data_IF_936140090947
#
_entry.id   IF_936140090947
#
_cell.length_a   1.000
_cell.length_b   1.000
_cell.length_c   1.000
_cell.angle_alpha   90.00
_cell.angle_beta   90.00
_cell.angle_gamma   90.00
#
_symmetry.space_group_name_H-M   'P 1'
#
loop_
_entity.id
_entity.type
_entity.pdbx_description
1 polymer ?
#
# COMPACT_ATOMS: atom_id res chain seq x y z
N UNK A 1 49.20 19.03 -48.39
CA UNK A 1 48.16 17.44 -48.17
C UNK A 1 48.60 17.29 -46.72
N UNK A 2 47.88 18.38 -45.76
CA UNK A 2 48.35 17.93 -44.05
C UNK A 2 47.41 16.89 -43.58
N UNK A 3 48.21 15.55 -43.14
CA UNK A 3 47.00 15.16 -42.03
C UNK A 3 47.41 15.22 -40.82
N UNK A 4 45.67 15.14 -40.22
CA UNK A 4 45.27 15.55 -38.91
C UNK A 4 45.71 14.45 -37.85
N UNK A 5 46.47 15.07 -36.67
CA UNK A 5 46.32 13.60 -35.72
C UNK A 5 45.10 13.18 -34.50
N UNK A 6 45.03 12.03 -34.11
CA UNK A 6 44.97 11.65 -32.83
C UNK A 6 44.01 12.23 -32.22
N UNK A 7 42.72 11.24 -31.77
CA UNK A 7 41.62 11.72 -30.80
C UNK A 7 42.62 11.25 -29.26
N UNK A 8 42.50 11.88 -28.36
CA UNK A 8 42.39 11.84 -27.19
C UNK A 8 41.52 11.15 -26.25
N UNK A 9 41.45 10.36 -25.70
CA UNK A 9 40.50 9.74 -24.82
C UNK A 9 40.82 10.40 -23.32
N UNK A 10 39.99 11.43 -22.97
CA UNK A 10 40.41 11.73 -21.21
C UNK A 10 39.59 10.67 -20.64
N UNK A 11 39.87 10.36 -19.37
CA UNK A 11 39.34 9.49 -18.75
C UNK A 11 38.22 11.08 -17.47
N UNK A 12 37.32 10.86 -17.85
CA UNK A 12 36.76 11.62 -16.54
C UNK A 12 36.30 10.57 -14.83
N UNK A 13 37.44 11.23 -14.00
CA UNK A 13 37.18 10.84 -12.64
C UNK A 13 35.48 11.05 -11.99
N UNK A 14 34.78 10.41 -11.54
CA UNK A 14 33.87 10.51 -10.42
C UNK A 14 34.47 11.01 -9.06
N UNK A 15 33.62 11.86 -8.39
CA UNK A 15 34.25 11.93 -6.94
C UNK A 15 34.00 11.08 -5.99
N UNK A 16 34.43 10.88 -4.74
CA UNK A 16 34.22 9.76 -3.75
C UNK A 16 32.80 10.55 -3.04
N UNK A 17 32.01 9.74 -2.84
CA UNK A 17 30.77 9.90 -1.99
C UNK A 17 30.77 9.54 -0.76
N UNK A 18 31.29 10.53 0.00
CA UNK A 18 30.98 10.32 1.83
C UNK A 18 30.16 9.55 2.58
N UNK A 19 30.46 7.98 2.77
CA UNK A 19 30.03 6.82 3.44
C UNK A 19 29.63 7.66 5.08
N UNK A 20 28.59 7.96 5.54
CA UNK A 20 28.55 8.08 7.02
C UNK A 20 28.08 7.03 7.59
N UNK A 21 28.84 6.59 8.36
CA UNK A 21 28.43 4.83 9.28
C UNK A 21 27.44 5.54 10.16
N UNK A 22 26.23 4.82 9.59
CA UNK A 22 25.22 4.59 11.15
C UNK A 22 25.14 3.24 11.63
N UNK A 23 25.46 3.16 12.91
CA UNK A 23 25.11 2.37 14.21
C UNK A 23 23.23 2.41 14.17
N UNK A 24 23.21 1.03 13.60
CA UNK A 24 22.50 0.10 13.90
C UNK A 24 22.54 -0.70 15.59
N UNK A 25 21.95 -0.28 16.36
CA UNK A 25 21.74 -0.61 17.83
C UNK A 25 21.05 -1.77 17.21
N UNK A 26 20.78 -3.40 17.31
CA UNK A 26 19.84 -4.18 17.09
C UNK A 26 19.59 -4.77 18.79
N UNK A 27 18.98 -4.34 19.32
CA UNK A 27 18.04 -5.01 20.73
C UNK A 27 16.70 -5.93 19.77
N UNK A 28 16.85 -7.11 19.69
CA UNK A 28 15.71 -8.36 19.53
C UNK A 28 14.64 -8.08 20.52
N UNK A 29 13.29 -7.88 19.89
CA UNK A 29 12.79 -8.07 21.67
C UNK A 29 12.22 -10.32 21.18
N UNK A 30 12.03 -10.52 21.50
CA UNK A 30 11.70 -11.95 22.05
C UNK A 30 9.80 -11.62 21.67
N UNK A 31 9.10 -11.88 20.53
CA UNK A 31 8.36 -12.49 19.89
C UNK A 31 7.34 -13.54 19.88
N UNK A 32 6.93 -14.04 21.14
CA UNK A 32 6.28 -15.60 21.29
C UNK A 32 5.18 -16.06 20.03
N UNK A 33 5.53 -16.88 19.64
CA UNK A 33 4.49 -17.12 18.40
C UNK A 33 3.18 -17.71 19.06
N UNK A 34 2.10 -17.15 18.84
CA UNK A 34 0.51 -18.22 19.21
C UNK A 34 -0.54 -18.21 18.21
N UNK A 35 -0.54 -19.61 17.81
CA UNK A 35 -1.72 -20.04 17.15
C UNK A 35 -2.36 -19.62 16.00
N UNK A 36 -3.05 -20.58 15.32
CA UNK A 36 -3.50 -20.66 14.25
C UNK A 36 -4.83 -20.31 13.78
N UNK A 37 -5.73 -19.88 12.60
CA UNK A 37 -6.97 -19.21 12.51
C UNK A 37 -7.60 -20.43 11.89
N UNK A 38 -9.14 -20.45 12.75
CA UNK A 38 -9.75 -21.78 12.67
C UNK A 38 -10.34 -21.34 11.03
N UNK A 39 -11.17 -22.41 10.35
CA UNK A 39 -11.75 -22.75 9.36
C UNK A 39 -12.84 -22.23 8.81
N UNK A 40 -13.17 -21.51 7.88
CA UNK A 40 -14.42 -21.06 7.92
C UNK A 40 -15.16 -22.07 6.87
N UNK A 41 -16.17 -22.45 7.43
CA UNK A 41 -17.28 -23.25 6.72
C UNK A 41 -18.41 -22.32 6.07
N UNK A 42 -18.76 -22.83 5.02
CA UNK A 42 -19.81 -22.07 4.72
C UNK A 42 -21.17 -22.57 4.26
N UNK A 43 -22.04 -21.65 4.83
CA UNK A 43 -23.24 -22.28 5.05
C UNK A 43 -24.03 -21.65 4.15
N UNK A 44 -24.23 -22.00 3.00
CA UNK A 44 -25.82 -21.29 1.79
C UNK A 44 -27.15 -21.65 2.59
N UNK A 45 -28.25 -20.54 2.11
CA UNK A 45 -29.21 -20.81 2.83
C UNK A 45 -30.16 -19.84 1.78
N UNK A 46 -30.91 -20.37 0.46
CA UNK A 46 -32.02 -19.43 -0.25
C UNK A 46 -33.05 -19.85 0.81
N UNK A 47 -34.14 -19.05 0.58
CA UNK A 47 -35.47 -18.96 1.15
C UNK A 47 -36.09 -17.62 1.24
N UNK A 48 -36.93 -16.87 0.44
CA UNK A 48 -37.62 -15.73 -0.19
C UNK A 48 -39.04 -16.56 0.19
N UNK A 49 -39.98 -15.56 0.45
CA UNK A 49 -40.31 -14.48 1.15
C UNK A 49 -41.74 -13.73 1.22
N UNK A 50 -42.64 -13.02 1.41
CA UNK A 50 -43.76 -12.60 1.44
C UNK A 50 -44.54 -11.20 2.45
N UNK A 51 -44.82 -10.45 2.14
CA UNK A 51 -46.14 -9.34 2.33
C UNK A 51 -46.21 -9.06 4.31
N UNK A 52 -47.15 -8.35 4.61
CA UNK A 52 -47.84 -7.09 4.05
C UNK A 52 -47.78 -6.39 5.12
N UNK A 53 -48.90 -4.75 4.91
CA UNK A 53 -49.69 -4.23 6.04
C UNK A 53 -49.33 -3.25 6.54
N UNK A 54 -49.99 -2.13 6.31
CA UNK A 54 -50.61 -0.83 6.48
C UNK A 54 -51.16 -1.09 7.75
N UNK A 55 -50.95 -0.17 8.31
CA UNK A 55 -52.12 0.65 9.79
C UNK A 55 -51.95 2.00 10.25
N UNK A 56 -53.09 3.16 10.16
CA UNK A 56 -53.38 4.11 10.28
C UNK A 56 -54.61 3.81 11.83
N UNK A 57 -54.31 4.61 12.81
CA UNK A 57 -55.42 4.99 13.94
C UNK A 57 -55.88 6.16 14.00
N UNK A 58 -57.14 6.44 13.83
CA UNK A 58 -57.76 7.62 14.40
C UNK A 58 -58.16 7.76 15.49
N UNK A 59 -58.59 8.49 15.85
CA UNK A 59 -60.44 8.99 16.73
C UNK A 59 -59.48 9.76 18.25
N UNK A 60 -59.70 11.00 18.38
CA UNK A 60 -60.90 11.50 18.88
C UNK A 60 -61.77 12.01 19.83
N UNK A 61 -62.74 12.85 20.58
CA UNK A 61 -63.62 13.20 21.38
C UNK A 61 -63.50 13.50 22.77
N UNK A 62 -64.69 13.91 23.38
CA UNK A 62 -65.54 14.42 22.81
C UNK A 62 -66.07 16.18 23.92
N UNK A 63 -66.84 16.69 23.44
CA UNK A 63 -67.77 17.62 23.72
C UNK A 63 -68.22 17.80 25.26
N UNK A 64 -69.21 18.75 25.75
CA UNK A 64 -70.15 19.02 26.82
C UNK A 64 -70.95 20.12 26.69
N UNK A 65 -72.24 19.78 27.04
CA UNK A 65 -73.79 20.96 26.34
C UNK A 65 -74.53 20.96 27.59
N UNK A 66 -74.88 22.56 27.50
CA UNK A 66 -76.56 22.43 27.71
C UNK A 66 -76.99 23.49 28.71
N UNK A 67 -77.79 24.77 28.49
CA UNK A 67 -78.64 24.37 29.47
C UNK A 67 -78.55 25.29 30.45
N UNK A 68 -79.83 26.21 30.81
CA UNK A 68 -80.82 27.00 29.93
C UNK A 68 -81.42 28.58 31.00
N UNK A 69 -82.31 29.39 29.97
CA UNK A 69 -83.22 30.55 30.01
C UNK A 69 -83.98 30.80 31.23
N UNK A 70 -83.85 31.79 31.74
CA UNK A 70 -85.18 32.97 32.40
C UNK A 70 -84.94 34.38 32.24
N UNK A 71 -85.78 34.99 31.76
CA UNK A 71 -86.06 36.25 31.48
C UNK A 71 -86.43 37.27 32.90
N UNK A 72 -86.31 38.31 32.83
CA UNK A 72 -87.22 39.34 34.17
C UNK A 72 -86.69 40.68 33.52
N UNK A 73 -88.26 41.47 34.02
CA UNK A 73 -87.64 42.71 33.59
C UNK A 73 -87.14 44.11 33.73
N UNK A 74 -86.71 45.03 33.92
CA UNK A 74 -87.14 46.05 34.09
C UNK A 74 -85.71 46.81 34.17
N UNK A 75 -85.83 47.75 33.13
CA UNK A 75 -85.60 49.26 33.65
C UNK A 75 -84.11 50.27 34.63
N UNK A 76 -83.03 49.09 35.36
CA UNK A 76 -82.51 49.45 35.93
C UNK A 76 -80.61 49.10 35.36
N UNK A 77 -80.75 48.23 34.11
CA UNK A 77 -79.48 47.71 33.41
C UNK A 77 -78.72 48.93 32.08
N UNK A 78 -79.99 50.08 31.60
CA UNK A 78 -79.65 50.74 31.07
C UNK A 78 -78.93 52.19 31.91
N UNK A 79 -78.82 52.27 32.80
CA UNK A 79 -77.93 53.28 33.47
C UNK A 79 -76.92 52.51 34.21
N UNK A 80 -77.08 51.17 34.78
CA UNK A 80 -75.10 50.63 34.56
C UNK A 80 -74.51 50.20 33.21
N UNK A 81 -75.62 49.97 32.20
CA UNK A 81 -74.86 49.95 31.34
C UNK A 81 -73.78 51.57 30.20
N UNK A 82 -74.22 52.17 30.64
CA UNK A 82 -73.69 53.42 30.23
C UNK A 82 -72.96 54.02 31.69
N UNK A 83 -72.94 53.29 33.16
CA UNK A 83 -71.85 53.75 33.41
C UNK A 83 -71.09 52.82 33.28
N UNK A 84 -71.34 51.66 33.08
CA UNK A 84 -69.89 50.91 32.81
C UNK A 84 -69.49 50.51 31.26
N UNK A 85 -70.36 51.70 30.00
CA UNK A 85 -69.79 51.95 28.95
C UNK A 85 -68.50 53.28 29.48
N UNK A 86 -69.06 54.10 30.30
CA UNK A 86 -68.21 54.99 30.85
C UNK A 86 -66.77 55.06 31.48
N UNK A 87 -66.89 53.88 32.34
CA UNK A 87 -65.98 52.84 32.92
C UNK A 87 -65.25 52.33 32.06
N UNK A 88 -65.61 51.72 31.27
CA UNK A 88 -64.98 50.55 30.29
C UNK A 88 -64.22 51.63 29.42
N UNK A 89 -64.67 53.03 28.87
CA UNK A 89 -64.15 53.70 28.28
C UNK A 89 -63.37 54.81 28.56
N UNK A 90 -63.64 54.99 30.13
CA UNK A 90 -62.06 55.75 30.94
C UNK A 90 -61.12 54.02 31.04
N UNK A 91 -61.23 53.19 31.43
CA UNK A 91 -60.01 52.19 31.14
C UNK A 91 -59.75 51.60 30.17
N UNK A 92 -60.56 51.98 28.79
CA UNK A 92 -59.89 51.87 27.74
C UNK A 92 -59.33 52.81 26.87
N UNK A 93 -59.82 54.41 27.59
CA UNK A 93 -58.79 55.32 27.19
C UNK A 93 -57.47 55.51 28.32
N UNK A 94 -57.40 55.03 29.22
CA UNK A 94 -56.08 54.75 30.37
C UNK A 94 -55.64 53.73 29.68
N UNK A 95 -56.31 53.19 28.62
CA UNK A 95 -55.19 51.86 27.79
C UNK A 95 -54.80 52.59 26.92
N UNK A 96 -55.65 53.13 26.36
CA UNK A 96 -55.45 53.71 24.59
C UNK A 96 -55.00 55.23 24.17
N UNK A 97 -54.64 55.79 25.78
CA UNK A 97 -53.98 57.16 25.51
C UNK A 97 -52.76 56.39 25.88
N UNK A 98 -51.52 56.54 24.88
CA UNK A 98 -50.36 56.47 25.14
C UNK A 98 -50.27 57.02 26.54
N UNK A 99 -49.73 56.58 27.16
CA UNK A 99 -48.97 57.61 28.24
C UNK A 99 -47.80 58.06 27.96
N UNK A 100 -47.49 59.16 27.62
CA UNK A 100 -46.73 60.30 26.01
C UNK A 100 -45.38 59.47 26.59
N UNK A 101 -44.71 58.16 25.87
CA UNK A 101 -43.61 57.96 26.15
C UNK A 101 -42.60 59.13 26.42
N UNK A 102 -42.11 58.81 27.95
CA UNK A 102 -41.52 60.07 28.83
C UNK A 102 -40.43 60.17 27.42
N UNK A 103 -40.50 61.39 26.59
CA UNK A 103 -39.46 62.06 25.90
C UNK A 103 -37.94 61.84 26.63
N UNK A 104 -37.21 60.80 27.32
CA UNK A 104 -36.62 60.46 27.18
C UNK A 104 -35.71 60.53 25.79
N UNK A 105 -35.17 61.42 25.71
CA UNK A 105 -34.24 61.17 24.70
C UNK A 105 -33.05 59.88 24.88
N UNK A 106 -33.61 58.66 24.05
CA UNK A 106 -33.04 57.63 24.18
C UNK A 106 -31.54 57.53 24.22
N UNK A 107 -30.45 57.74 25.10
CA UNK A 107 -29.28 57.79 24.55
C UNK A 107 -28.89 57.24 23.23
N UNK A 108 -28.06 57.46 22.01
CA UNK A 108 -28.06 56.66 20.72
C UNK A 108 -27.79 55.12 20.92
N UNK A 109 -28.82 54.06 20.25
CA UNK A 109 -28.48 52.72 20.91
C UNK A 109 -26.91 52.50 20.64
N UNK A 110 -26.73 51.95 21.94
CA UNK A 110 -25.08 51.06 22.21
C UNK A 110 -25.00 50.16 21.06
N UNK A 111 -23.72 50.55 20.22
CA UNK A 111 -23.50 49.17 18.98
C UNK A 111 -22.12 48.98 19.01
N UNK A 112 -22.12 47.59 18.59
CA UNK A 112 -20.48 47.11 18.30
C UNK A 112 -19.90 47.86 17.03
N UNK A 113 -18.92 48.56 17.06
CA UNK A 113 -18.01 49.23 16.27
C UNK A 113 -16.53 48.74 15.68
N UNK A 114 -15.92 48.51 14.76
CA UNK A 114 -14.74 47.78 14.74
C UNK A 114 -14.52 46.19 14.57
N UNK A 115 -15.78 45.67 14.13
CA UNK A 115 -15.75 44.42 14.49
C UNK A 115 -14.17 43.94 13.78
N UNK A 116 -13.68 42.95 14.67
CA UNK A 116 -11.98 42.67 13.97
C UNK A 116 -12.23 41.37 14.67
N UNK A 117 -11.49 40.33 13.19
CA UNK A 117 -11.16 39.00 13.84
C UNK A 117 -9.89 38.32 13.82
N UNK A 118 -9.41 37.43 15.09
CA UNK A 118 -8.48 37.37 15.68
C UNK A 118 -7.38 37.09 14.29
N UNK A 119 -6.01 37.49 14.48
CA UNK A 119 -5.04 36.64 13.54
C UNK A 119 -4.77 35.49 14.18
N UNK A 120 -5.57 34.89 15.06
CA UNK A 120 -5.17 33.52 15.53
C UNK A 120 -6.45 33.28 15.88
N UNK A 121 -6.54 31.51 15.68
CA UNK A 121 -7.53 30.77 16.17
C UNK A 121 -7.33 30.70 17.56
N UNK A 122 -8.95 30.80 17.89
CA UNK A 122 -9.27 30.28 19.56
C UNK A 122 -9.04 28.79 19.39
N UNK A 123 -9.79 28.34 19.12
CA UNK A 123 -9.08 26.29 18.79
C UNK A 123 -9.61 25.77 17.32
N UNK A 124 -9.78 24.44 17.53
CA UNK A 124 -9.85 23.85 15.84
C UNK A 124 -11.54 24.07 15.73
N UNK A 125 -11.65 24.89 14.42
CA UNK A 125 -12.70 25.53 13.79
C UNK A 125 -13.78 26.71 14.23
N UNK A 126 -12.29 27.51 15.03
CA UNK A 126 -13.18 28.27 15.87
C UNK A 126 -12.25 29.78 15.80
N UNK A 127 -12.68 31.03 16.07
CA UNK A 127 -12.46 31.81 15.72
C UNK A 127 -12.46 32.77 16.93
N UNK A 128 -11.80 33.76 17.63
CA UNK A 128 -12.46 34.81 18.58
C UNK A 128 -12.77 36.41 17.56
N UNK A 129 -13.50 37.39 17.74
CA UNK A 129 -13.78 37.91 17.01
C UNK A 129 -14.19 39.17 17.81
N UNK A 130 -13.64 39.89 17.71
CA UNK A 130 -13.99 41.62 18.96
C UNK A 130 -14.18 43.02 18.48
N UNK A 131 -15.09 43.32 19.26
CA UNK A 131 -15.48 44.66 18.84
C UNK A 131 -15.66 45.52 20.00
N UNK A 132 -15.53 47.25 19.52
CA UNK A 132 -15.69 47.77 20.58
C UNK A 132 -17.32 48.41 20.33
N UNK A 133 -17.84 48.46 22.25
CA UNK A 133 -19.10 49.10 22.18
C UNK A 133 -19.15 50.59 22.61
N UNK A 134 -20.10 50.94 21.71
CA UNK A 134 -19.34 52.80 21.42
C UNK A 134 -20.91 52.88 22.56
N UNK A 135 -21.27 54.07 22.67
CA UNK A 135 -22.39 54.94 23.78
C UNK A 135 -22.83 54.26 24.45
N UNK A 136 -21.88 53.57 25.66
CA UNK A 136 -22.53 52.90 26.69
C UNK A 136 -22.95 54.59 27.48
N UNK A 137 -24.56 53.88 28.14
CA UNK A 137 -25.01 54.84 29.11
C UNK A 137 -24.38 55.39 30.30
N UNK A 138 -24.70 56.06 30.86
CA UNK A 138 -23.50 56.51 31.96
C UNK A 138 -24.40 56.15 33.05
N UNK A 139 -25.89 55.62 33.25
CA UNK A 139 -26.25 54.82 33.96
C UNK A 139 -25.92 53.44 33.80
N UNK A 140 -25.67 52.84 33.16
CA UNK A 140 -25.83 51.32 32.84
C UNK A 140 -24.10 51.25 33.31
N UNK A 141 -24.22 49.76 33.74
CA UNK A 141 -23.43 48.97 33.71
C UNK A 141 -22.80 48.30 32.61
N UNK A 142 -21.44 48.75 32.46
CA UNK A 142 -20.55 48.22 31.65
C UNK A 142 -20.88 46.94 31.06
N UNK A 143 -21.02 46.27 31.68
CA UNK A 143 -20.95 44.68 31.13
C UNK A 143 -22.32 43.81 30.58
N UNK A 144 -23.54 45.08 31.53
CA UNK A 144 -25.03 44.58 31.06
C UNK A 144 -25.59 45.36 29.73
N UNK A 145 -24.53 46.72 29.62
CA UNK A 145 -24.30 47.19 27.85
C UNK A 145 -23.72 45.71 27.17
N UNK A 146 -23.15 45.35 27.41
CA UNK A 146 -22.47 44.93 26.63
C UNK A 146 -22.78 43.47 26.35
N UNK A 147 -23.94 42.69 27.16
CA UNK A 147 -24.13 41.98 27.08
C UNK A 147 -25.73 41.67 26.55
N UNK A 148 -26.37 42.81 26.66
CA UNK A 148 -27.89 43.27 26.41
C UNK A 148 -27.59 43.65 24.53
N UNK A 149 -26.86 44.54 24.25
CA UNK A 149 -26.38 44.86 22.90
C UNK A 149 -26.22 44.10 21.91
N UNK A 150 -27.02 43.30 21.08
CA UNK A 150 -26.70 42.63 19.85
C UNK A 150 -26.23 43.24 18.78
N UNK A 151 -25.42 42.48 18.12
CA UNK A 151 -24.67 42.85 17.49
C UNK A 151 -24.75 42.62 15.86
N UNK A 152 -25.23 44.09 15.01
CA UNK A 152 -25.42 43.88 13.62
C UNK A 152 -24.61 43.54 13.13
N UNK A 153 -25.03 42.45 12.23
CA UNK A 153 -23.73 42.08 11.53
C UNK A 153 -24.22 41.91 9.93
N UNK A 154 -23.82 42.95 9.43
CA UNK A 154 -24.84 43.27 8.00
C UNK A 154 -23.37 42.27 7.22
N UNK A 155 -24.46 41.54 6.00
CA UNK A 155 -23.46 40.66 4.88
C UNK A 155 -22.22 39.68 5.31
N UNK A 156 -21.26 40.55 6.28
CA UNK A 156 -20.05 39.84 6.44
C UNK A 156 -19.85 38.76 7.44
N UNK A 157 -20.76 38.73 8.32
CA UNK A 157 -20.17 37.69 9.05
C UNK A 157 -21.58 37.40 9.92
N UNK A 158 -22.22 36.78 8.76
CA UNK A 158 -23.45 36.13 9.19
C UNK A 158 -22.85 34.63 10.36
N UNK A 159 -21.83 34.85 10.55
CA UNK A 159 -21.57 33.40 11.73
C UNK A 159 -21.45 33.83 13.04
N UNK A 160 -21.05 35.30 13.19
CA UNK A 160 -21.42 36.09 14.38
C UNK A 160 -22.61 36.27 15.00
N UNK A 161 -23.99 35.73 14.95
CA UNK A 161 -25.35 35.36 15.18
C UNK A 161 -25.81 35.03 16.66
N UNK A 162 -24.55 34.52 17.27
CA UNK A 162 -24.42 34.21 18.49
C UNK A 162 -24.67 34.98 19.44
N UNK A 163 -25.12 34.78 20.76
CA UNK A 163 -24.40 35.75 22.17
C UNK A 163 -23.52 35.81 22.01
N UNK A 164 -22.89 36.86 22.64
CA UNK A 164 -21.63 37.76 23.20
C UNK A 164 -20.80 36.36 24.53
N UNK A 165 -19.73 36.22 24.36
CA UNK A 165 -19.33 35.06 24.97
C UNK A 165 -18.84 35.72 26.46
N UNK A 166 -17.91 36.55 26.42
CA UNK A 166 -17.73 37.65 27.33
C UNK A 166 -17.42 39.02 27.06
N UNK A 167 -17.40 39.60 27.64
CA UNK A 167 -17.18 41.49 28.03
C UNK A 167 -16.19 41.86 28.93
N UNK A 168 -14.50 43.00 28.16
CA UNK A 168 -13.87 42.73 28.82
C UNK A 168 -13.89 44.79 28.95
N UNK A 169 -13.52 45.42 30.26
CA UNK A 169 -13.33 46.52 30.12
C UNK A 169 -11.62 47.04 30.12
N UNK A 170 -10.98 47.31 29.23
CA UNK A 170 -9.59 47.80 29.13
C UNK A 170 -9.57 49.24 29.92
N UNK A 171 -10.30 50.18 30.13
CA UNK A 171 -10.45 51.04 31.27
C UNK A 171 -11.31 51.09 32.11
N UNK A 172 -11.02 50.14 33.56
CA UNK A 172 -11.60 50.24 34.54
C UNK A 172 -12.02 51.65 34.93
N UNK A 173 -10.97 52.48 35.17
CA UNK A 173 -10.79 53.72 36.17
C UNK A 173 -11.06 54.80 35.33
N UNK A 174 -11.33 54.60 33.72
CA UNK A 174 -11.24 55.87 33.00
C UNK A 174 -12.81 56.61 32.73
N UNK A 175 -12.67 57.61 32.29
CA UNK A 175 -13.72 58.27 32.72
C UNK A 175 -15.01 58.17 31.44
N UNK A 176 -14.51 57.20 30.29
CA UNK A 176 -15.73 56.60 29.58
C UNK A 176 -15.12 54.77 29.71
N UNK A 177 -15.91 53.85 30.03
CA UNK A 177 -15.26 52.70 29.72
C UNK A 177 -15.07 52.45 28.18
N UNK A 178 -13.90 51.49 27.61
CA UNK A 178 -13.50 51.21 26.96
C UNK A 178 -13.87 49.71 26.51
N UNK A 179 -15.23 49.13 26.65
CA UNK A 179 -15.80 47.90 26.67
C UNK A 179 -15.26 46.88 25.21
N UNK A 180 -15.10 46.47 25.46
CA UNK A 180 -14.83 45.14 23.88
C UNK A 180 -15.85 43.79 24.50
N UNK A 181 -16.45 43.86 23.10
CA UNK A 181 -16.80 42.46 23.11
C UNK A 181 -16.41 41.24 22.50
N UNK A 182 -16.41 40.17 22.85
CA UNK A 182 -15.87 39.02 22.17
C UNK A 182 -16.45 37.92 21.95
N UNK A 183 -16.48 37.40 20.95
CA UNK A 183 -17.46 36.29 19.50
C UNK A 183 -16.71 34.83 19.73
N UNK A 184 -16.50 34.15 20.23
CA UNK A 184 -16.04 32.63 19.43
C UNK A 184 -17.03 31.88 18.67
N UNK A 185 -16.45 32.00 17.24
CA UNK A 185 -17.32 31.64 16.55
C UNK A 185 -16.67 30.54 15.48
N UNK A 186 -17.80 29.77 14.74
CA UNK A 186 -17.26 28.73 14.18
C UNK A 186 -16.55 29.44 12.37
N UNK A 187 -15.30 28.62 12.31
CA UNK A 187 -14.77 29.60 11.22
C UNK A 187 -14.14 28.31 10.17
N UNK A 188 -14.15 28.13 9.30
CA UNK A 188 -13.81 26.81 8.28
C UNK A 188 -12.07 27.61 8.38
N UNK A 189 -11.79 28.74 8.02
CA UNK A 189 -10.25 29.29 7.93
C UNK A 189 -9.56 28.67 9.12
N UNK A 190 -10.59 28.19 10.22
CA UNK A 190 -9.69 27.73 11.65
C UNK A 190 -9.52 25.74 11.39
N UNK A 191 -10.04 25.41 10.62
CA UNK A 191 -10.10 23.90 10.29
C UNK A 191 -9.16 23.58 9.68
N UNK A 192 -8.06 22.74 10.38
CA UNK A 192 -7.14 22.18 9.68
C UNK A 192 -7.39 21.69 8.69
N UNK A 193 -6.69 21.16 7.23
CA UNK A 193 -7.30 20.44 6.20
C UNK A 193 -6.01 19.53 5.84
N UNK A 194 -6.13 18.46 4.99
CA UNK A 194 -5.01 17.87 4.21
C UNK A 194 -5.15 18.75 3.02
N UNK A 195 -3.87 18.54 2.31
CA UNK A 195 -4.03 18.72 1.13
C UNK A 195 -4.33 18.15 -0.01
N UNK A 196 -5.39 18.22 -0.92
CA UNK A 196 -6.52 17.41 -1.78
C UNK A 196 -5.81 16.14 -2.69
N UNK A 197 -4.34 16.22 -2.41
CA UNK A 197 -3.27 15.27 -3.06
C UNK A 197 -2.83 14.79 -2.02
N UNK A 198 -2.28 13.72 -1.80
CA UNK A 198 -1.47 12.86 -1.27
C UNK A 198 -0.69 12.44 -1.73
N UNK A 199 0.98 12.54 -1.86
CA UNK A 199 1.99 11.95 -1.63
C UNK A 199 2.43 10.51 -2.04
N UNK A 200 2.74 9.88 -3.51
CA UNK A 200 2.89 8.59 -3.30
C UNK A 200 4.11 8.60 -2.56
N UNK A 201 4.31 7.39 -1.14
CA UNK A 201 6.08 7.13 -1.13
C UNK A 201 5.67 5.68 -1.38
N UNK A 202 6.74 4.94 -1.02
CA UNK A 202 7.00 3.26 -0.98
C UNK A 202 6.00 2.49 -1.04
N UNK A 203 6.32 1.25 -1.40
CA UNK A 203 5.39 0.13 -0.85
C UNK A 203 6.11 -0.68 -0.04
N UNK A 204 5.37 -0.60 1.27
CA UNK A 204 5.58 -1.04 2.45
C UNK A 204 5.67 -2.45 2.68
N UNK A 205 4.66 -3.13 2.12
CA UNK A 205 4.13 -4.46 2.03
C UNK A 205 3.33 -4.96 0.80
N UNK A 206 3.41 -6.08 0.11
CA UNK A 206 3.02 -6.56 -1.08
C UNK A 206 1.60 -5.98 -1.30
N UNK A 207 1.21 -5.13 -1.86
CA UNK A 207 -0.12 -5.00 -2.10
C UNK A 207 -0.41 -3.64 -1.85
N UNK A 208 0.11 -3.09 -0.67
CA UNK A 208 0.02 -1.73 0.39
C UNK A 208 1.16 -0.64 -0.33
N UNK A 209 0.92 0.68 -0.08
CA UNK A 209 1.51 1.76 -0.83
C UNK A 209 1.47 2.36 0.52
N UNK A 210 2.22 3.34 0.75
CA UNK A 210 2.63 4.11 2.00
C UNK A 210 2.14 5.77 1.16
N UNK A 211 0.91 6.39 1.87
CA UNK A 211 1.08 7.81 0.96
C UNK A 211 1.21 8.81 2.47
N UNK A 212 1.71 9.93 2.13
CA UNK A 212 2.22 11.18 3.10
C UNK A 212 1.42 12.32 2.48
N UNK A 213 1.53 13.08 3.72
CA UNK A 213 1.04 14.71 3.38
C UNK A 213 1.37 15.20 4.38
N UNK A 214 1.67 16.32 4.51
CA UNK A 214 1.65 17.69 4.80
C UNK A 214 1.08 19.05 5.20
N UNK A 215 0.63 19.17 6.60
CA UNK A 215 -0.46 19.99 6.73
C UNK A 215 0.61 21.36 7.79
N UNK A 216 -0.17 22.14 8.03
CA UNK A 216 0.28 23.39 8.49
C UNK A 216 -0.56 23.70 9.44
N UNK A 217 -1.32 23.22 10.61
CA UNK A 217 -2.29 24.21 11.18
C UNK A 217 -2.50 25.46 11.39
N UNK A 218 -3.55 25.81 11.14
CA UNK A 218 -3.86 27.54 11.08
C UNK A 218 -3.16 27.76 12.59
N UNK A 219 -2.84 29.35 12.65
CA UNK A 219 -2.07 29.80 13.70
C UNK A 219 -3.06 30.25 15.13
N UNK A 220 -2.54 29.34 16.12
CA UNK A 220 -3.41 29.22 17.11
C UNK A 220 -3.67 27.76 17.70
N UNK A 221 -4.18 26.90 16.46
CA UNK A 221 -4.72 25.36 16.75
C UNK A 221 -3.19 24.56 17.34
N UNK A 222 -3.64 23.92 18.48
CA UNK A 222 -2.18 23.41 18.96
C UNK A 222 -1.93 21.76 17.93
N UNK A 223 -1.57 21.86 17.40
CA UNK A 223 -0.53 20.31 16.55
C UNK A 223 -1.21 19.24 17.23
N UNK A 224 -0.46 19.16 18.02
CA UNK A 224 -1.32 17.65 19.00
C UNK A 224 -2.40 17.11 19.89
N UNK A 225 -3.00 18.15 19.24
CA UNK A 225 -4.99 18.29 19.11
C UNK A 225 -5.14 17.57 17.73
N UNK A 226 -4.36 18.07 16.98
CA UNK A 226 -5.01 17.60 15.17
C UNK A 226 -4.49 16.49 15.15
N UNK A 227 -3.20 15.71 16.14
CA UNK A 227 -2.86 14.19 15.40
C UNK A 227 -3.70 13.42 16.38
N UNK A 228 -4.64 13.96 17.61
CA UNK A 228 -5.55 13.25 18.04
C UNK A 228 -6.77 12.92 17.26
N UNK A 229 -7.01 13.86 17.15
CA UNK A 229 -8.26 14.25 16.20
C UNK A 229 -8.19 14.82 14.45
N UNK A 230 -7.36 13.68 13.79
CA UNK A 230 -6.76 14.50 12.75
C UNK A 230 -8.26 14.67 11.85
N UNK A 231 -8.41 16.01 10.86
CA UNK A 231 -9.00 15.36 9.94
C UNK A 231 -9.00 14.54 8.52
N UNK A 232 -10.74 14.72 8.05
CA UNK A 232 -10.39 13.59 7.34
C UNK A 232 -9.54 13.81 5.77
N UNK A 233 -8.65 12.69 5.17
CA UNK A 233 -8.18 13.14 3.64
C UNK A 233 -8.72 12.17 3.02
N UNK A 234 -9.20 12.20 1.70
CA UNK A 234 -9.45 11.74 0.55
C UNK A 234 -8.51 10.76 0.32
N UNK A 235 -8.31 9.82 0.39
CA UNK A 235 -7.03 8.41 -0.31
C UNK A 235 -7.26 8.55 -1.93
N UNK A 236 -6.27 8.14 -3.24
CA UNK A 236 -6.29 7.65 -4.25
C UNK A 236 -7.60 7.11 -4.55
N UNK A 237 -8.18 6.07 -3.91
CA UNK A 237 -9.05 5.40 -4.24
C UNK A 237 -10.75 5.85 -3.95
N UNK A 238 -10.45 7.74 -3.95
CA UNK A 238 -11.31 8.50 -3.26
C UNK A 238 -12.29 8.39 -2.21
N UNK A 239 -11.34 7.10 -1.50
CA UNK A 239 -11.85 6.84 0.06
C UNK A 239 -11.44 7.87 0.97
N UNK A 240 -12.41 8.44 1.80
CA UNK A 240 -12.16 9.49 2.75
C UNK A 240 -11.62 8.63 4.48
N UNK A 241 -10.30 8.97 4.59
CA UNK A 241 -9.54 8.58 6.01
C UNK A 241 -8.77 9.77 6.47
N UNK A 242 -8.85 8.72 8.02
CA UNK A 242 -7.88 9.27 8.81
C UNK A 242 -6.50 9.02 8.84
N UNK A 243 -5.41 9.40 8.79
CA UNK A 243 -3.81 8.87 8.63
C UNK A 243 -3.70 7.79 9.73
N UNK A 244 -2.97 6.62 8.95
CA UNK A 244 -2.60 5.97 10.47
C UNK A 244 -1.90 5.99 11.15
N UNK A 245 -0.67 7.18 10.75
CA UNK A 245 -0.16 7.54 11.70
C UNK A 245 -0.06 9.03 11.29
N UNK A 246 0.32 9.88 12.54
CA UNK A 246 0.00 10.97 12.28
C UNK A 246 1.55 11.57 13.08
N UNK A 247 2.37 12.30 12.66
CA UNK A 247 3.60 12.51 13.40
C UNK A 247 3.58 14.37 13.19
N UNK A 248 4.20 14.63 14.28
CA UNK A 248 4.47 16.42 14.78
C UNK A 248 5.33 16.34 14.21
N UNK A 249 6.11 17.36 13.40
CA UNK A 249 7.35 17.89 12.62
C UNK A 249 8.09 19.18 14.05
N UNK A 250 9.18 19.12 14.02
CA UNK A 250 10.04 20.59 14.91
C UNK A 250 9.19 21.99 14.52
N UNK A 251 8.98 22.04 13.50
CA UNK A 251 8.71 23.55 12.89
C UNK A 251 7.12 23.97 13.36
N UNK A 252 5.97 22.66 14.11
CA UNK A 252 4.46 22.55 13.96
C UNK A 252 4.08 22.11 13.13
N UNK A 253 4.45 21.75 12.09
CA UNK A 253 3.61 21.14 10.84
C UNK A 253 3.35 19.78 10.71
N UNK A 254 2.37 19.13 10.57
CA UNK A 254 1.78 17.68 10.93
C UNK A 254 2.07 16.79 9.19
N UNK A 255 2.58 15.64 9.26
CA UNK A 255 2.85 14.44 8.59
C UNK A 255 1.87 13.77 8.71
N UNK A 256 0.76 13.65 8.24
CA UNK A 256 0.17 12.08 8.21
C UNK A 256 0.30 11.16 6.82
N UNK A 257 0.92 10.11 7.55
CA UNK A 257 1.14 8.46 6.63
C UNK A 257 -0.54 7.90 6.35
N UNK A 258 -0.84 7.19 5.86
CA UNK A 258 -1.65 6.24 5.23
C UNK A 258 -1.30 5.06 4.55
N UNK A 259 -1.59 4.09 4.96
CA UNK A 259 -1.15 2.69 4.38
C UNK A 259 -2.13 2.40 3.58
N UNK A 260 -2.37 2.38 2.21
CA UNK A 260 -3.52 2.44 1.43
C UNK A 260 -2.67 0.98 0.55
N UNK A 261 -4.20 -0.24 0.72
CA UNK A 261 -3.97 -1.39 0.25
C UNK A 261 -4.62 -1.14 -1.94
N UNK A 262 -3.66 -1.01 -2.43
CA UNK A 262 -3.82 -1.23 -3.92
C UNK A 262 -4.49 -1.94 -4.43
N UNK A 263 -5.42 -2.03 -5.29
CA UNK A 263 -6.12 -3.18 -5.59
C UNK A 263 -5.54 -2.68 -7.27
N UNK A 264 -4.94 -3.72 -7.87
CA UNK A 264 -4.23 -3.45 -8.96
C UNK A 264 -2.69 -3.97 -8.99
N UNK A 265 -1.70 -3.34 -9.76
CA UNK A 265 -0.42 -3.77 -9.96
C UNK A 265 0.44 -3.09 -9.18
N UNK A 266 -0.38 -2.12 -8.54
CA UNK A 266 0.46 -0.92 -7.40
C UNK A 266 0.82 -1.68 -6.48
N UNK A 267 2.48 -1.75 -6.07
CA UNK A 267 2.71 -2.05 -5.02
C UNK A 267 2.83 -4.13 -4.88
N UNK A 268 2.63 -4.40 -6.40
CA UNK A 268 2.06 -5.95 -6.48
C UNK A 268 3.89 -6.58 -6.99
N UNK A 269 4.64 -7.57 -6.62
CA UNK A 269 5.64 -7.77 -7.64
C UNK A 269 4.95 -8.41 -8.17
N UNK A 270 5.70 -8.61 -9.77
CA UNK A 270 5.63 -8.53 -10.86
C UNK A 270 6.67 -9.32 -11.81
N UNK A 271 6.41 -10.04 -12.19
CA UNK A 271 7.80 -10.63 -13.28
C UNK A 271 7.97 -9.97 -14.77
N UNK A 272 8.92 -9.16 -14.95
CA UNK A 272 9.06 -8.86 -16.00
C UNK A 272 10.69 -8.92 -16.61
N UNK A 273 10.06 -8.71 -18.36
CA UNK A 273 11.62 -9.43 -19.00
C UNK A 273 11.60 -10.81 -19.16
N UNK A 274 10.55 -11.46 -18.85
CA UNK A 274 10.25 -13.08 -19.18
C UNK A 274 11.45 -13.40 -20.84
N UNK A 275 12.71 -14.00 -20.47
CA UNK A 275 13.26 -14.58 -21.47
C UNK A 275 13.21 -15.50 -22.15
N UNK A 276 13.24 -16.28 -23.04
CA UNK A 276 12.91 -17.22 -23.26
C UNK A 276 14.53 -17.50 -23.47
N UNK A 277 15.20 -18.45 -22.90
CA UNK A 277 16.68 -19.06 -22.43
C UNK A 277 17.04 -20.05 -23.99
N UNK A 278 17.43 -21.19 -23.59
CA UNK A 278 17.91 -22.54 -24.29
C UNK A 278 17.42 -23.79 -23.62
N UNK A 279 17.36 -24.64 -24.47
CA UNK A 279 17.31 -25.86 -24.13
C UNK A 279 18.54 -26.17 -22.72
N UNK A 280 17.97 -26.24 -21.36
CA UNK A 280 18.84 -26.52 -19.93
C UNK A 280 18.88 -27.98 -19.97
N UNK A 281 18.59 -28.61 -20.42
CA UNK A 281 18.37 -30.06 -20.24
C UNK A 281 17.33 -31.07 -21.08
N UNK A 282 17.18 -32.28 -21.54
CA UNK A 282 16.56 -33.41 -21.88
C UNK A 282 14.88 -32.80 -21.84
N UNK A 283 14.34 -32.60 -22.63
CA UNK A 283 12.89 -31.74 -22.59
C UNK A 283 12.70 -30.80 -21.21
N UNK A 284 13.64 -29.90 -21.51
CA UNK A 284 13.43 -29.20 -20.60
C UNK A 284 14.31 -27.73 -21.57
N UNK A 285 12.80 -26.64 -21.83
CA UNK A 285 13.41 -25.34 -21.82
C UNK A 285 13.36 -24.42 -20.70
N UNK A 286 14.07 -23.63 -20.13
CA UNK A 286 14.91 -22.64 -19.26
C UNK A 286 14.08 -21.48 -19.67
N UNK A 287 13.08 -20.88 -18.89
CA UNK A 287 12.84 -19.35 -18.47
C UNK A 287 13.54 -18.71 -17.50
N UNK A 288 13.87 -17.42 -18.33
CA UNK A 288 14.35 -16.86 -16.78
C UNK A 288 13.06 -15.19 -16.92
N UNK A 289 13.11 -14.60 -15.66
CA UNK A 289 12.33 -12.78 -15.53
C UNK A 289 13.39 -12.44 -14.00
N UNK A 290 13.05 -11.62 -14.12
CA UNK A 290 13.39 -10.28 -13.08
C UNK A 290 11.80 -9.98 -12.35
N UNK A 291 11.83 -10.00 -10.84
CA UNK A 291 11.04 -9.87 -10.42
C UNK A 291 11.12 -8.05 -9.98
N UNK A 292 10.00 -7.42 -10.56
CA UNK A 292 10.18 -5.82 -10.08
C UNK A 292 9.13 -5.60 -8.78
N UNK A 293 8.93 -4.52 -8.77
CA UNK A 293 8.59 -3.78 -7.66
C UNK A 293 8.35 -4.43 -6.27
N UNK A 294 9.67 -5.14 -5.70
CA UNK A 294 9.79 -5.65 -4.33
C UNK A 294 8.96 -4.84 -3.07
N UNK A 295 8.33 -4.71 -2.33
CA UNK A 295 8.18 -3.92 -1.27
C UNK A 295 9.67 -3.47 -0.64
N UNK A 296 10.00 -2.25 -0.17
CA UNK A 296 11.54 -2.02 0.52
C UNK A 296 11.27 -3.02 2.06
N UNK A 297 12.18 -3.49 2.90
CA UNK A 297 12.48 -4.41 3.93
C UNK A 297 11.66 -5.71 3.46
N UNK A 298 11.26 -6.26 2.27
CA UNK A 298 11.16 -7.63 1.99
C UNK A 298 12.14 -8.39 1.28
N UNK A 299 12.86 -9.79 1.74
CA UNK A 299 13.44 -10.45 0.83
C UNK A 299 13.31 -10.39 -0.78
N UNK A 300 13.81 -9.82 -1.70
CA UNK A 300 13.15 -10.74 -2.67
C UNK A 300 13.41 -11.74 -3.09
N UNK A 301 14.47 -12.49 -2.61
CA UNK A 301 14.51 -13.80 -2.81
C UNK A 301 13.44 -14.97 -2.42
N UNK A 302 12.92 -14.39 -0.74
CA UNK A 302 11.39 -15.25 -0.48
C UNK A 302 10.46 -15.17 -1.21
N UNK A 303 10.37 -13.55 -2.37
CA UNK A 303 8.90 -13.31 -2.76
C UNK A 303 9.01 -13.71 -3.64
N UNK A 304 10.28 -13.87 -4.37
CA UNK A 304 10.67 -14.70 -5.63
C UNK A 304 10.13 -16.11 -5.68
N UNK A 305 10.05 -17.19 -4.64
CA UNK A 305 9.87 -18.12 -4.37
C UNK A 305 8.13 -18.44 -3.87
N UNK A 306 7.93 -17.86 -3.94
CA UNK A 306 6.34 -17.39 -3.46
C UNK A 306 5.67 -17.11 -4.41
N UNK A 307 5.98 -16.15 -5.29
CA UNK A 307 5.39 -15.43 -6.28
C UNK A 307 4.81 -15.92 -8.03
N UNK A 308 3.78 -16.77 -8.11
CA UNK A 308 3.82 -17.06 -9.46
C UNK A 308 3.37 -16.10 -10.40
N UNK A 309 4.35 -16.85 -11.69
CA UNK A 309 4.22 -15.96 -12.81
C UNK A 309 2.94 -16.81 -13.09
N UNK A 310 2.24 -15.57 -14.28
CA UNK A 310 0.94 -16.15 -14.93
C UNK A 310 0.75 -17.44 -15.47
N UNK A 311 1.73 -17.34 -16.73
CA UNK A 311 2.01 -18.67 -17.80
C UNK A 311 3.10 -19.67 -16.89
N UNK A 312 4.08 -19.68 -16.41
CA UNK A 312 5.10 -20.57 -15.86
C UNK A 312 4.66 -20.91 -14.88
N UNK A 313 3.77 -20.29 -13.46
CA UNK A 313 3.82 -20.82 -12.42
C UNK A 313 4.63 -20.63 -11.32
N UNK A 314 5.09 -21.29 -10.27
CA UNK A 314 6.04 -20.85 -9.47
C UNK A 314 7.52 -20.90 -9.88
N UNK A 315 8.31 -20.68 -9.19
CA UNK A 315 9.53 -20.52 -9.74
C UNK A 315 10.46 -21.94 -9.41
N UNK A 316 11.14 -22.47 -10.19
CA UNK A 316 11.69 -23.71 -9.61
C UNK A 316 12.97 -23.13 -9.07
N UNK A 317 13.38 -22.41 -9.11
CA UNK A 317 14.84 -21.76 -9.10
C UNK A 317 14.83 -19.87 -8.51
N UNK A 318 15.41 -19.73 -7.53
CA UNK A 318 15.43 -18.03 -7.84
C UNK A 318 16.78 -17.70 -6.85
N UNK A 319 17.27 -16.90 -8.06
CA UNK A 319 18.94 -16.43 -7.57
C UNK A 319 18.81 -14.59 -7.71
N UNK A 320 19.95 -14.34 -6.91
CA UNK A 320 20.31 -12.51 -6.63
C UNK A 320 20.92 -12.61 -7.79
N UNK A 321 20.42 -11.50 -8.45
CA UNK A 321 22.02 -10.79 -9.64
C UNK A 321 21.49 -9.78 -10.00
N UNK A 322 23.23 -9.04 -9.51
CA UNK A 322 23.13 -7.37 -9.81
C UNK A 322 21.99 -6.41 -8.70
N UNK A 323 21.84 -7.34 -7.79
CA UNK A 323 20.82 -6.65 -6.82
C UNK A 323 19.16 -6.87 -7.54
N UNK A 324 18.70 -7.66 -8.49
CA UNK A 324 17.41 -8.05 -8.52
C UNK A 324 17.52 -9.66 -7.98
N UNK A 325 16.52 -9.80 -7.74
CA UNK A 325 15.95 -11.49 -7.80
C UNK A 325 15.06 -11.82 -9.11
N UNK A 326 16.10 -12.83 -9.87
CA UNK A 326 15.81 -13.47 -11.23
C UNK A 326 15.15 -15.13 -10.74
N UNK A 327 14.02 -15.09 -11.38
CA UNK A 327 13.16 -16.61 -11.24
C UNK A 327 13.71 -17.12 -12.35
N UNK A 328 13.32 -18.53 -12.24
CA UNK A 328 13.76 -19.33 -13.49
C UNK A 328 12.61 -20.71 -13.30
N UNK A 329 12.05 -20.76 -14.21
CA UNK A 329 11.21 -22.06 -14.70
C UNK A 329 12.05 -22.98 -15.77
N UNK A 330 11.40 -23.86 -15.75
CA UNK A 330 11.73 -25.23 -16.44
C UNK A 330 10.62 -25.92 -17.62
N UNK A 331 10.31 -25.78 -18.21
CA UNK A 331 8.63 -26.64 -19.38
C UNK A 331 9.56 -27.10 -19.77
N UNK A 332 8.58 -28.31 -20.05
CA UNK A 332 8.76 -29.62 -20.72
C UNK A 332 8.45 -29.00 -22.33
N UNK A 333 9.42 -28.95 -22.95
CA UNK A 333 9.64 -28.75 -24.92
C UNK A 333 10.50 -30.07 -25.08
N UNK A 334 9.85 -30.18 -26.39
CA UNK A 334 10.51 -31.53 -27.03
C UNK A 334 11.24 -30.97 -28.17
N UNK A 335 11.07 -29.95 -28.57
CA UNK A 335 12.26 -29.72 -29.12
C UNK A 335 13.65 -29.48 -28.13
N UNK A 336 13.88 -29.28 -27.50
CA UNK A 336 14.85 -29.54 -26.39
C UNK A 336 15.27 -31.09 -26.24
N UNK A 337 14.86 -32.08 -27.40
CA UNK A 337 15.60 -33.10 -27.10
C UNK A 337 16.83 -33.50 -27.76
N UNK A 338 18.08 -33.50 -27.18
CA UNK A 338 19.07 -33.68 -28.05
C UNK A 338 18.99 -34.33 -29.66
N UNK A 339 19.82 -33.70 -30.48
CA UNK A 339 19.57 -34.51 -31.55
C UNK A 339 20.97 -35.60 -31.66
N UNK A 340 20.25 -37.07 -31.84
CA UNK A 340 21.69 -38.28 -32.03
C UNK A 340 22.03 -37.94 -34.16
N UNK A 341 23.32 -37.71 -33.89
CA UNK A 341 23.70 -37.53 -34.74
C UNK A 341 25.29 -38.23 -35.28
N UNK A 342 25.40 -38.33 -36.50
CA UNK A 342 27.12 -39.44 -36.90
C UNK A 342 27.13 -40.54 -35.93
N UNK A 343 25.85 -41.34 -36.47
CA UNK A 343 26.19 -42.52 -35.55
C UNK A 343 26.99 -43.58 -35.60
N UNK A 344 27.93 -43.35 -35.09
CA UNK A 344 29.43 -44.77 -35.41
C UNK A 344 29.00 -45.85 -34.68
N UNK A 345 29.14 -47.42 -35.41
CA UNK A 345 29.13 -48.69 -34.93
C UNK A 345 30.48 -48.44 -34.57
N UNK A 346 30.80 -49.43 -33.17
CA UNK A 346 32.48 -49.68 -32.75
C UNK A 346 32.57 -51.02 -32.94
N UNK A 347 31.53 -51.66 -33.12
CA UNK A 347 31.57 -52.90 -33.25
C UNK A 347 31.09 -53.72 -31.98
N UNK A 348 31.64 -55.05 -31.73
CA UNK A 348 31.65 -55.79 -30.56
C UNK A 348 31.92 -55.95 -29.50
N UNK A 349 32.47 -54.98 -28.33
CA UNK A 349 33.09 -55.07 -27.44
C UNK A 349 32.93 -56.63 -26.53
N UNK A 350 31.62 -57.13 -26.65
CA UNK A 350 31.31 -58.20 -26.01
C UNK A 350 30.56 -59.20 -26.34
N UNK A 351 30.34 -60.53 -25.69
CA UNK A 351 29.44 -61.21 -26.42
C UNK A 351 27.66 -60.83 -26.09
N UNK A 352 27.53 -60.98 -27.50
CA UNK A 352 25.86 -60.35 -27.34
C UNK A 352 25.92 -58.19 -27.20
N UNK A 353 27.08 -57.78 -27.52
CA UNK A 353 26.94 -56.51 -26.59
C UNK A 353 27.84 -55.93 -28.21
N UNK A 354 27.07 -54.93 -29.05
CA UNK A 354 27.63 -54.16 -29.68
C UNK A 354 28.07 -52.78 -29.06
N UNK A 355 28.85 -52.08 -29.18
CA UNK A 355 28.95 -50.42 -28.50
C UNK A 355 28.61 -49.55 -29.97
N UNK A 356 27.71 -48.58 -29.65
CA UNK A 356 27.73 -47.41 -31.09
C UNK A 356 27.69 -46.44 -30.02
N UNK A 357 28.49 -45.27 -30.96
CA UNK A 357 28.43 -44.07 -30.75
C UNK A 357 27.99 -42.95 -31.79
N UNK A 358 27.28 -41.86 -30.65
CA UNK A 358 26.55 -40.88 -31.30
C UNK A 358 27.17 -39.55 -30.97
N UNK A 359 27.48 -38.75 -32.39
CA UNK A 359 27.28 -37.42 -31.69
C UNK A 359 26.23 -36.71 -30.95
N UNK A 360 26.12 -35.89 -30.54
CA UNK A 360 24.90 -35.43 -29.94
C UNK A 360 25.12 -33.56 -30.22
N UNK A 361 23.82 -33.11 -31.01
CA UNK A 361 23.49 -31.70 -31.10
C UNK A 361 22.79 -31.19 -30.24
N UNK A 362 22.96 -29.80 -30.33
CA UNK A 362 22.31 -28.84 -29.73
C UNK A 362 22.33 -28.93 -28.08
N UNK A 363 22.91 -29.30 -27.90
CA UNK A 363 23.51 -29.27 -26.10
C UNK A 363 24.88 -27.73 -25.93
N UNK A 364 23.88 -26.96 -25.43
CA UNK A 364 24.41 -24.90 -24.94
C UNK A 364 26.02 -25.44 -24.53
N UNK A 365 27.08 -24.87 -25.14
CA UNK A 365 28.29 -24.89 -24.38
C UNK A 365 28.79 -24.87 -22.98
N UNK A 366 28.13 -23.63 -22.46
CA UNK A 366 28.00 -23.49 -21.02
C UNK A 366 27.32 -24.20 -20.12
N UNK A 367 26.99 -25.43 -20.31
CA UNK A 367 26.33 -26.43 -19.11
C UNK A 367 27.11 -27.55 -19.07
N UNK A 368 28.06 -27.52 -18.28
CA UNK A 368 29.25 -28.23 -17.68
C UNK A 368 28.04 -29.91 -16.80
N UNK A 369 26.88 -29.79 -17.09
CA UNK A 369 26.48 -30.70 -16.51
C UNK A 369 25.59 -31.95 -17.96
N UNK A 370 26.22 -31.61 -19.03
CA UNK A 370 26.18 -33.26 -19.43
C UNK A 370 26.51 -34.76 -19.31
N UNK A 371 27.80 -34.26 -17.98
CA UNK A 371 28.23 -35.21 -17.29
C UNK A 371 27.58 -36.03 -16.24
N UNK A 372 27.05 -34.84 -15.86
CA UNK A 372 25.94 -35.40 -14.44
C UNK A 372 24.49 -36.15 -14.99
N UNK A 373 24.33 -35.53 -16.43
CA UNK A 373 23.06 -36.19 -16.93
C UNK A 373 23.52 -37.61 -17.42
N UNK A 374 24.33 -37.88 -17.52
CA UNK A 374 25.15 -39.39 -18.55
C UNK A 374 25.22 -40.51 -17.16
N UNK A 375 25.44 -39.95 -16.15
CA UNK A 375 25.66 -40.97 -14.75
C UNK A 375 24.60 -41.41 -14.20
N UNK A 376 24.70 -42.94 -14.07
CA UNK A 376 24.00 -44.33 -13.60
C UNK A 376 22.83 -43.42 -12.24
N UNK A 377 23.45 -42.39 -11.59
CA UNK A 377 22.12 -42.27 -10.70
C UNK A 377 21.06 -41.29 -11.09
N UNK A 378 20.41 -40.82 -12.16
CA UNK A 378 19.16 -40.23 -13.03
C UNK A 378 18.68 -40.72 -13.23
N UNK A 379 18.90 -42.25 -13.77
CA UNK A 379 18.12 -42.75 -14.77
C UNK A 379 16.39 -42.51 -14.54
N UNK A 380 16.15 -42.39 -13.05
CA UNK A 380 14.88 -42.05 -13.09
C UNK A 380 14.21 -40.63 -13.62
N UNK A 381 15.48 -39.47 -13.99
CA UNK A 381 14.57 -38.39 -14.64
C UNK A 381 14.86 -38.31 -16.48
N UNK A 382 15.20 -39.32 -16.82
CA UNK A 382 14.95 -39.55 -18.41
C UNK A 382 15.67 -38.21 -19.07
N UNK A 383 17.33 -37.84 -18.30
CA UNK A 383 17.60 -36.85 -18.74
C UNK A 383 18.32 -37.01 -20.15
N UNK A 384 18.62 -38.49 -20.95
CA UNK A 384 19.27 -38.31 -22.05
C UNK A 384 18.58 -38.75 -23.08
N UNK A 385 19.04 -38.28 -24.13
CA UNK A 385 18.30 -38.75 -25.61
C UNK A 385 18.76 -40.37 -25.79
N UNK A 386 17.90 -41.31 -25.52
CA UNK A 386 17.68 -42.62 -26.76
C UNK A 386 18.00 -43.00 -27.66
N UNK A 387 19.38 -44.30 -27.79
CA UNK A 387 19.33 -44.35 -28.97
C UNK A 387 17.97 -45.17 -29.85
N UNK A 388 17.54 -44.80 -30.57
CA UNK A 388 16.22 -46.33 -31.33
C UNK A 388 17.12 -47.16 -32.37
N UNK A 389 17.34 -48.39 -31.90
CA UNK A 389 17.97 -49.52 -32.54
C UNK A 389 17.25 -50.63 -32.75
N UNK A 390 16.96 -50.94 -33.93
CA UNK A 390 16.41 -52.57 -34.16
C UNK A 390 14.74 -52.29 -33.36
N UNK A 391 14.44 -50.92 -33.41
CA UNK A 391 12.87 -51.19 -32.92
C UNK A 391 13.05 -50.77 -30.87
N UNK A 392 14.29 -51.00 -30.54
CA UNK A 392 14.31 -50.81 -29.14
C UNK A 392 14.76 -49.64 -28.98
N UNK A 393 14.49 -49.06 -27.33
CA UNK A 393 15.26 -47.71 -26.87
C UNK A 393 16.36 -47.91 -26.02
N UNK A 394 17.71 -47.64 -26.26
CA UNK A 394 18.72 -48.00 -25.50
C UNK A 394 19.39 -46.73 -25.08
N UNK A 395 19.27 -46.63 -23.48
CA UNK A 395 20.11 -45.30 -22.90
C UNK A 395 21.38 -45.46 -22.96
N UNK A 396 22.12 -44.07 -23.14
CA UNK A 396 23.27 -44.13 -23.47
C UNK A 396 24.23 -44.75 -21.42
N UNK A 397 25.25 -45.69 -21.92
CA UNK A 397 26.09 -45.94 -20.52
C UNK A 397 27.23 -44.81 -20.36
N UNK A 398 27.24 -44.26 -21.04
CA UNK A 398 28.78 -43.15 -21.06
C UNK A 398 28.55 -41.79 -22.25
N UNK A 399 28.97 -40.34 -21.28
CA UNK A 399 28.94 -39.76 -22.49
C UNK A 399 30.18 -38.99 -22.23
N UNK A 400 30.87 -38.81 -23.52
CA UNK A 400 32.11 -38.14 -23.42
C UNK A 400 32.07 -36.85 -24.36
N UNK A 401 33.13 -35.81 -23.68
CA UNK A 401 33.34 -34.30 -23.87
C UNK A 401 34.99 -34.76 -24.68
N UNK A 402 35.50 -35.32 -25.74
CA UNK A 402 36.49 -35.23 -26.29
C UNK A 402 37.05 -33.98 -26.63
N UNK A 403 38.38 -33.47 -25.79
CA UNK A 403 38.74 -32.50 -26.06
C UNK A 403 39.98 -31.93 -27.44
N UNK A 404 39.33 -32.27 -28.10
CA UNK A 404 39.92 -32.05 -29.67
C UNK A 404 39.69 -30.61 -30.47
N UNK A 405 40.49 -29.82 -29.89
CA UNK A 405 40.62 -28.22 -30.38
C UNK A 405 40.42 -28.08 -32.07
N UNK A 406 39.45 -27.40 -32.55
CA UNK A 406 38.99 -26.06 -31.93
C UNK A 406 37.34 -26.34 -31.84
N UNK A 407 36.55 -27.67 -32.03
CA UNK A 407 35.33 -28.16 -32.52
C UNK A 407 34.68 -28.96 -31.50
N UNK A 408 34.09 -28.66 -30.24
CA UNK A 408 33.23 -29.92 -29.19
C UNK A 408 32.87 -30.00 -29.75
N UNK A 409 32.50 -31.69 -29.68
CA UNK A 409 31.95 -32.52 -30.41
C UNK A 409 31.56 -33.23 -28.42
N UNK A 410 29.90 -33.73 -27.92
CA UNK A 410 29.51 -34.43 -26.94
C UNK A 410 29.11 -35.77 -27.49
N UNK A 411 29.66 -36.97 -27.29
CA UNK A 411 29.36 -37.84 -27.60
C UNK A 411 28.47 -39.00 -26.51
N UNK A 412 28.02 -39.93 -27.07
CA UNK A 412 27.00 -40.40 -26.00
C UNK A 412 27.52 -41.61 -26.50
N UNK A 413 27.74 -42.67 -25.99
CA UNK A 413 28.17 -43.78 -26.01
C UNK A 413 26.66 -45.04 -25.32
N UNK A 414 26.61 -46.44 -26.27
CA UNK A 414 25.39 -46.93 -25.91
C UNK A 414 25.68 -48.31 -26.13
N UNK A 415 25.60 -49.31 -25.46
CA UNK A 415 25.67 -50.74 -25.25
C UNK A 415 24.20 -51.28 -25.55
N UNK A 416 24.16 -52.13 -27.10
CA UNK A 416 23.34 -52.23 -27.80
C UNK A 416 23.11 -54.06 -27.56
N UNK A 417 22.18 -54.17 -27.00
CA UNK A 417 22.11 -56.31 -27.03
C UNK A 417 22.31 -56.31 -28.97
N UNK A 418 23.34 -57.05 -29.17
CA UNK A 418 23.30 -57.44 -30.82
C UNK A 418 23.67 -59.20 -30.15
N UNK A 419 23.02 -59.94 -30.65
CA UNK A 419 23.08 -61.56 -31.24
C UNK A 419 24.08 -61.45 -32.24
N UNK A 420 24.12 -61.56 -33.18
CA UNK A 420 25.82 -61.25 -34.32
C UNK A 420 26.70 -60.93 -33.30
N UNK A 421 26.67 -60.63 -32.19
CA UNK A 421 28.44 -60.69 -31.71
C UNK A 421 28.28 -61.77 -30.60
N UNK A 422 28.88 -62.55 -32.17
CA UNK A 422 29.45 -63.89 -30.92
C UNK A 422 30.88 -63.55 -30.58
N UNK A 423 31.14 -64.40 -29.29
CA UNK A 423 32.12 -64.13 -28.49
C UNK A 423 33.38 -64.57 -29.54
N UNK A 424 34.76 -63.43 -30.23
CA UNK A 424 35.48 -64.04 -30.87
C UNK A 424 36.20 -65.15 -29.76
N UNK A 425 36.18 -66.49 -30.61
CA UNK A 425 36.96 -67.55 -30.10
C UNK A 425 38.08 -66.80 -31.04
N UNK A 426 38.82 -65.95 -29.80
CA UNK A 426 40.55 -65.92 -29.54
C UNK A 426 41.00 -67.56 -29.25
N UNK A 427 41.22 -67.72 -31.02
CA UNK A 427 41.80 -69.08 -30.86
C UNK A 427 43.04 -68.98 -29.82
N UNK A 428 42.64 -69.62 -28.45
CA UNK A 428 44.08 -70.26 -28.13
C UNK A 428 45.11 -71.16 -28.64
N UNK A 429 45.59 -70.46 -29.86
CA UNK A 429 46.69 -70.63 -30.48
C UNK A 429 48.16 -70.83 -29.78
N UNK A 430 48.38 -71.27 -28.76
CA UNK A 430 49.88 -72.35 -28.97
C UNK A 430 50.91 -70.51 -28.56
N UNK A 431 51.33 -69.99 -27.44
CA UNK A 431 52.32 -69.59 -26.97
C UNK A 431 53.00 -70.39 -26.13
N UNK A 432 53.86 -71.00 -26.56
CA UNK A 432 54.88 -71.93 -26.11
C UNK A 432 55.66 -71.09 -25.25
N UNK A 433 55.89 -72.06 -23.53
CA UNK A 433 56.80 -71.93 -22.83
C UNK A 433 57.95 -71.05 -23.40
N UNK A 434 58.23 -69.61 -22.81
CA UNK A 434 59.76 -69.56 -22.60
C UNK A 434 60.24 -69.37 -21.17
N UNK A 435 61.06 -70.04 -20.85
CA UNK A 435 61.93 -69.84 -19.37
C UNK A 435 62.46 -68.34 -18.66
N UNK A 436 62.26 -68.17 -17.50
CA UNK A 436 62.77 -67.62 -16.63
C UNK A 436 63.93 -66.37 -17.73
N UNK A 437 63.66 -65.30 -16.77
CA UNK A 437 64.72 -63.92 -16.61
C UNK A 437 64.58 -63.05 -15.27
N UNK A 438 64.72 -63.55 -14.13
CA UNK A 438 64.90 -62.64 -12.83
C UNK A 438 65.76 -61.61 -13.25
N UNK A 439 64.79 -60.42 -13.17
CA UNK A 439 65.30 -58.98 -12.87
C UNK A 439 64.62 -58.16 -11.57
N UNK A 440 64.95 -58.31 -10.73
CA UNK A 440 64.61 -57.43 -9.22
C UNK A 440 65.12 -56.13 -9.88
N UNK A 441 63.72 -55.45 -9.81
CA UNK A 441 64.09 -53.60 -9.95
C UNK A 441 63.59 -52.86 -8.85
N UNK A 442 63.62 -52.16 -8.05
CA UNK A 442 63.56 -51.78 -6.72
C UNK A 442 62.82 -50.47 -7.37
N UNK A 443 61.86 -50.32 -6.26
CA UNK A 443 60.69 -49.17 -6.78
C UNK A 443 61.86 -48.11 -5.68
N UNK A 444 61.31 -46.81 -6.56
CA UNK A 444 61.40 -45.67 -5.66
C UNK A 444 60.73 -45.05 -4.91
N UNK A 445 60.28 -44.80 -3.44
CA UNK A 445 59.37 -43.84 -3.26
C UNK A 445 59.26 -42.57 -3.66
N UNK A 446 58.24 -42.78 -3.47
CA UNK A 446 57.20 -40.94 -3.95
C UNK A 446 57.25 -40.63 -2.82
N UNK A 447 57.55 -39.41 -2.75
CA UNK A 447 57.13 -38.70 -1.99
C UNK A 447 56.37 -37.69 -2.10
N UNK A 448 55.03 -37.11 -1.29
CA UNK A 448 54.17 -36.19 -0.74
C UNK A 448 55.22 -34.71 -1.00
N UNK A 449 55.03 -33.96 -1.86
CA UNK A 449 55.26 -32.59 -1.66
C UNK A 449 53.94 -31.64 -1.88
N UNK A 450 53.60 -31.37 -0.38
CA UNK A 450 52.65 -30.53 -0.52
C UNK A 450 52.87 -28.88 -0.52
N UNK A 451 52.15 -28.23 -1.54
CA UNK A 451 51.90 -26.56 -1.32
C UNK A 451 50.35 -25.96 -1.95
#
# INVERSE_FOLDING_TARGET
>A
MAVPPGIVCTHHKRPAGYRRAVKSNTGSPNIRTNTAPPSYESVANQGTPRTSATSRISESSPLLSQQATKASDGGFLRHIFIAINVIVCLVLLDKVLPASPPKHRYPAPSSFVNLTASMVCYDEGRREYTAQLGGVPPEWHWREACELTPIDLGAGAAVAKGRINYCENLRPYGEEPLVIGHWIVDDESCRPHWPLSLTPGNCVEVGTRQFSARMIPPPGVNPYRVCQNPPRAFTPQGEERIPDVCDIQEDGSIVGLWFVRSYGRDCTPHWSGITDKHCAAFDRHEFEATLQDIPDGLSALDLCASYPDRAHGLTERCEQRGGDAVGIWYERDARCRPLLFDVHDQGCQQSNIRRIQAKVRDIDEAHDDWHRQSTIADRAAGSTTPLSWHGRQYVPINCEKPHIKPIWFYYALYDVEDKQCQPSLVATGNLAQSPDDDQDVSLPDFQDDDT
#
